data_IF_107589750376
#
_entry.id   IF_107589750376
#
_cell.length_a   1.000
_cell.length_b   1.000
_cell.length_c   1.000
_cell.angle_alpha   90.00
_cell.angle_beta   90.00
_cell.angle_gamma   90.00
#
_symmetry.space_group_name_H-M   'P 1'
#
loop_
_entity.id
_entity.type
_entity.pdbx_description
1 polymer ?
#
# COMPACT_ATOMS: atom_id res chain seq x y z
N UNK A 1 -30.01 16.79 15.38
CA UNK A 1 -29.82 17.01 13.74
C UNK A 1 -28.41 16.32 13.56
N UNK A 2 -27.97 15.59 13.27
CA UNK A 2 -26.69 15.59 13.25
C UNK A 2 -26.15 15.22 11.68
N UNK A 3 -25.19 16.52 12.28
CA UNK A 3 -24.07 17.01 11.27
C UNK A 3 -23.12 16.58 11.23
N UNK A 4 -22.73 15.41 10.31
CA UNK A 4 -21.62 14.87 9.93
C UNK A 4 -21.05 15.31 8.83
N UNK A 5 -20.61 16.65 9.09
CA UNK A 5 -20.05 16.93 7.70
C UNK A 5 -18.58 16.42 7.63
N UNK A 6 -18.48 14.99 6.81
CA UNK A 6 -17.53 14.68 6.28
C UNK A 6 -16.99 14.61 5.15
N UNK A 7 -16.03 16.39 5.33
CA UNK A 7 -14.80 16.42 4.15
C UNK A 7 -14.19 15.45 4.06
N UNK A 8 -14.34 14.88 3.04
CA UNK A 8 -13.52 14.27 2.32
C UNK A 8 -12.35 14.87 2.04
N UNK A 9 -11.58 14.61 2.94
CA UNK A 9 -9.93 14.88 2.94
C UNK A 9 -8.91 13.97 2.28
N UNK A 10 -8.78 14.13 1.03
CA UNK A 10 -7.39 13.58 0.00
C UNK A 10 -6.36 13.89 0.79
N UNK A 11 -5.97 13.12 1.82
CA UNK A 11 -4.64 12.69 2.21
C UNK A 11 -3.84 12.51 1.58
N UNK A 12 -3.27 13.19 0.29
CA UNK A 12 -1.85 12.78 -0.11
C UNK A 12 -0.63 13.06 0.70
N UNK A 13 -0.49 12.02 1.53
CA UNK A 13 0.74 12.08 2.60
C UNK A 13 0.51 11.09 3.37
N UNK A 14 -0.50 9.93 3.87
CA UNK A 14 -0.48 9.19 4.71
C UNK A 14 0.10 8.09 4.24
N UNK A 15 1.34 7.22 4.85
CA UNK A 15 1.91 6.25 5.42
C UNK A 15 1.12 5.23 5.29
N UNK A 16 1.26 4.13 4.50
CA UNK A 16 0.45 2.78 5.13
C UNK A 16 1.03 2.24 6.51
N UNK A 17 -0.29 2.47 7.50
CA UNK A 17 0.10 1.93 8.92
C UNK A 17 0.35 0.48 8.71
N UNK A 18 0.89 -0.65 9.71
CA UNK A 18 1.23 -1.82 9.53
C UNK A 18 0.14 -2.32 9.39
N UNK A 19 -1.05 -2.18 9.80
CA UNK A 19 -2.19 -3.21 9.40
C UNK A 19 -2.49 -3.34 7.97
N UNK A 20 -2.41 -2.01 7.06
CA UNK A 20 -2.57 -1.69 6.00
C UNK A 20 -1.35 -2.15 4.98
N UNK A 21 0.14 -2.24 5.84
CA UNK A 21 0.76 -2.91 5.07
C UNK A 21 0.40 -4.49 5.04
N UNK A 22 -0.02 -5.05 6.53
CA UNK A 22 -0.09 -6.55 6.25
C UNK A 22 -1.16 -7.12 5.18
N UNK A 23 -2.39 -6.31 4.90
CA UNK A 23 -3.39 -6.76 4.65
C UNK A 23 -3.34 -6.87 3.23
N UNK A 24 -1.97 -5.92 2.43
CA UNK A 24 -1.62 -5.39 1.44
C UNK A 24 -0.92 -6.39 0.70
N UNK A 25 0.23 -7.03 1.57
CA UNK A 25 1.16 -8.22 1.29
C UNK A 25 0.37 -9.65 1.37
N UNK A 26 -0.61 -9.93 2.64
CA UNK A 26 -1.68 -10.93 2.52
C UNK A 26 -2.25 -10.78 1.04
N UNK A 27 -3.36 -9.71 0.61
CA UNK A 27 -3.48 -9.90 -0.35
C UNK A 27 -3.30 -10.01 -1.62
N UNK A 28 -2.20 -9.63 -1.65
CA UNK A 28 -0.87 -9.69 -2.85
C UNK A 28 -0.66 -11.35 -3.32
N UNK A 29 -0.12 -11.69 -2.06
CA UNK A 29 0.27 -13.32 -2.08
C UNK A 29 -0.54 -14.35 -2.29
N UNK A 30 -2.12 -13.41 -1.89
CA UNK A 30 -2.95 -14.62 -2.16
C UNK A 30 -3.77 -14.25 -3.82
N UNK A 31 -4.07 -12.88 -4.29
CA UNK A 31 -4.76 -12.66 -5.54
C UNK A 31 -3.76 -12.15 -6.10
N UNK A 32 -2.56 -11.78 -5.82
CA UNK A 32 -1.69 -11.42 -7.04
C UNK A 32 -1.74 -9.97 -7.46
N UNK A 33 -1.21 -9.54 -8.36
CA UNK A 33 -1.19 -8.15 -8.81
C UNK A 33 -2.72 -7.46 -8.98
N UNK A 34 -3.58 -7.60 -8.46
CA UNK A 34 -5.33 -7.11 -8.30
C UNK A 34 -5.50 -6.12 -7.71
N UNK A 35 -4.60 -4.97 -7.91
CA UNK A 35 -4.40 -4.09 -7.27
C UNK A 35 -5.88 -2.97 -6.59
N UNK A 36 -6.60 -3.71 -7.74
CA UNK A 36 -8.20 -2.67 -7.19
C UNK A 36 -9.14 -3.70 -6.30
N UNK A 37 -8.71 -4.83 -6.39
CA UNK A 37 -9.17 -6.01 -5.04
C UNK A 37 -8.65 -5.92 -3.97
N UNK A 38 -7.09 -5.21 -3.76
CA UNK A 38 -6.23 -4.80 -2.63
C UNK A 38 -6.84 -3.89 -2.13
N UNK A 39 -7.39 -2.29 -2.87
CA UNK A 39 -7.56 -1.82 -2.31
C UNK A 39 -9.02 -1.37 -2.09
N UNK A 40 -9.84 -2.60 -2.64
CA UNK A 40 -10.75 -2.55 -1.95
C UNK A 40 -11.24 -2.98 -0.42
N UNK A 41 -10.13 -3.65 0.10
CA UNK A 41 -10.10 -3.92 1.31
C UNK A 41 -9.23 -2.49 2.54
N UNK A 42 -9.28 -2.01 1.79
CA UNK A 42 -8.59 -0.40 2.60
C UNK A 42 -9.19 0.25 2.57
N UNK A 43 -10.02 1.39 3.48
CA UNK A 43 -11.41 2.37 2.71
C UNK A 43 -10.43 3.44 2.09
N UNK A 44 -9.15 3.75 2.67
CA UNK A 44 -8.68 5.02 2.55
C UNK A 44 -7.15 5.09 1.28
N UNK A 45 -7.37 3.82 0.51
CA UNK A 45 -6.41 3.69 -0.23
C UNK A 45 -6.95 3.39 -1.68
N UNK A 46 -6.53 3.96 -2.34
CA UNK A 46 -6.75 3.88 -4.09
C UNK A 46 -5.67 2.10 -4.83
N UNK A 47 -5.99 2.16 -5.35
CA UNK A 47 -5.15 0.39 -6.04
C UNK A 47 -3.82 1.08 -6.86
N UNK A 48 -3.75 2.50 -6.97
CA UNK A 48 -1.87 3.24 -7.42
C UNK A 48 -1.38 3.17 -6.00
N UNK A 49 -2.05 3.83 -4.93
CA UNK A 49 -1.11 3.49 -3.92
C UNK A 49 -0.54 2.01 -3.14
N UNK A 50 -1.68 0.93 -3.12
CA UNK A 50 -1.21 -0.20 -3.08
C UNK A 50 -0.19 -0.49 -4.02
N UNK A 51 -0.31 -0.61 -5.75
CA UNK A 51 0.79 -0.62 -6.08
C UNK A 51 2.16 0.38 -5.95
N UNK A 52 2.05 1.05 -5.64
CA UNK A 52 3.48 1.79 -5.27
C UNK A 52 4.29 2.18 -3.84
N UNK A 53 2.71 1.42 -3.22
CA UNK A 53 3.58 0.50 -2.05
C UNK A 53 4.62 -0.70 -2.77
N UNK A 54 3.90 -1.09 -3.04
CA UNK A 54 4.24 -3.08 -3.38
C UNK A 54 5.70 -2.62 -4.32
N UNK A 55 5.62 -1.46 -5.53
CA UNK A 55 6.84 -0.98 -5.91
C UNK A 55 7.60 -0.52 -5.14
N UNK A 56 7.36 0.36 -4.63
CA UNK A 56 8.90 0.77 -3.38
C UNK A 56 9.23 -0.29 -2.36
N UNK A 57 8.57 -1.49 -2.16
CA UNK A 57 9.22 -2.23 -1.36
C UNK A 57 10.01 -3.15 -2.17
N UNK A 58 9.41 -3.75 -3.59
CA UNK A 58 10.53 -4.51 -4.43
C UNK A 58 11.72 -3.85 -4.70
N UNK A 59 11.70 -2.43 -4.75
CA UNK A 59 13.14 -1.68 -5.20
C UNK A 59 13.73 -1.69 -3.48
N UNK A 60 13.22 -1.42 -2.67
CA UNK A 60 13.48 -1.77 -1.90
C UNK A 60 14.89 -3.31 -1.32
N UNK A 61 13.93 -4.26 -1.72
CA UNK A 61 14.27 -5.94 -1.29
C UNK A 61 15.40 -5.87 -2.70
N UNK A 62 15.26 -5.38 -3.70
CA UNK A 62 15.82 -5.55 -5.04
C UNK A 62 17.82 -4.41 -4.65
N UNK A 63 17.52 -3.31 -3.83
CA UNK A 63 18.52 -2.84 -3.59
C UNK A 63 19.16 -3.33 -2.10
N UNK A 64 18.48 -4.01 -1.32
CA UNK A 64 19.17 -4.92 -0.32
C UNK A 64 19.64 -6.89 -0.43
N UNK A 65 19.36 -6.68 -2.06
CA UNK A 65 19.83 -7.59 -2.73
C UNK A 65 21.34 -7.69 -3.36
N UNK A 66 21.17 -6.41 -3.80
CA UNK A 66 22.29 -5.92 -4.44
C UNK A 66 23.32 -5.36 -3.95
N UNK A 67 22.95 -4.33 -2.49
CA UNK A 67 24.18 -4.74 -1.76
C UNK A 67 24.78 -5.44 -0.62
N UNK A 68 24.20 -6.66 -1.11
CA UNK A 68 25.23 -7.78 -0.42
C UNK A 68 26.45 -8.15 -1.76
N UNK A 69 27.00 -7.08 -2.42
CA UNK A 69 28.13 -7.44 -2.93
C UNK A 69 28.97 -5.97 -3.43
N UNK A 70 29.59 -5.28 -2.21
CA UNK A 70 31.21 -4.91 -2.98
C UNK A 70 31.90 -5.77 -2.30
N UNK A 71 33.00 -5.56 -3.27
CA UNK A 71 34.13 -6.26 -3.55
C UNK A 71 35.18 -5.44 -3.10
#
# INVERSE_FOLDING_TARGET
MTVDDDGGEMKSGCKFSAEEERVVIEMQARFGNKWAAIASHLQERTDNDVKNFWSSRKKRLARFLQSTSPL
#
